data_IF_611946098164
#
_entry.id   IF_611946098164
#
_cell.length_a   1.000
_cell.length_b   1.000
_cell.length_c   1.000
_cell.angle_alpha   90.00
_cell.angle_beta   90.00
_cell.angle_gamma   90.00
#
_symmetry.space_group_name_H-M   'P 1'
#
loop_
_entity.id
_entity.type
_entity.pdbx_description
1 polymer ?
#
# COMPACT_ATOMS: atom_id res chain seq x y z
N UNK A 1 16.38 -19.18 31.38
CA UNK A 1 15.98 -17.99 31.34
C UNK A 1 15.59 -18.29 29.48
N UNK A 2 14.74 -17.64 28.94
CA UNK A 2 13.70 -17.97 27.93
C UNK A 2 14.75 -16.72 27.28
N UNK A 3 15.17 -17.14 26.21
CA UNK A 3 15.75 -16.03 25.41
C UNK A 3 14.56 -14.77 25.41
N UNK A 4 15.24 -13.77 25.28
CA UNK A 4 14.54 -12.64 25.30
C UNK A 4 13.99 -12.06 23.96
N UNK A 5 12.62 -12.56 23.42
CA UNK A 5 12.37 -11.74 22.41
C UNK A 5 13.12 -10.66 21.43
N UNK A 6 13.67 -9.97 20.49
CA UNK A 6 13.79 -9.07 19.75
C UNK A 6 13.42 -8.47 18.90
N UNK A 7 13.24 -7.46 18.72
CA UNK A 7 12.21 -6.35 17.43
C UNK A 7 13.19 -5.62 17.09
N UNK A 8 12.99 -5.03 15.75
CA UNK A 8 13.66 -4.36 15.32
C UNK A 8 12.97 -3.16 14.45
N UNK A 9 12.84 -2.06 14.66
CA UNK A 9 12.01 -1.16 13.20
C UNK A 9 13.38 -0.41 12.45
N UNK A 10 12.90 -0.22 11.64
CA UNK A 10 13.96 0.51 10.63
C UNK A 10 12.96 1.59 10.23
N UNK A 11 13.31 3.45 10.36
CA UNK A 11 12.90 4.17 9.28
C UNK A 11 13.74 4.20 8.59
N UNK A 12 13.09 4.38 7.40
CA UNK A 12 13.59 4.38 5.44
C UNK A 12 13.74 5.60 5.33
N UNK A 13 14.92 6.52 4.77
CA UNK A 13 15.01 7.85 3.97
C UNK A 13 15.93 6.75 2.32
N UNK A 14 15.87 7.93 1.66
CA UNK A 14 16.56 7.98 0.77
C UNK A 14 17.81 7.20 0.94
N UNK A 15 18.60 8.11 1.26
CA UNK A 15 20.19 7.84 1.69
C UNK A 15 20.40 6.60 2.79
N UNK A 16 19.58 6.65 3.66
CA UNK A 16 19.95 5.89 5.01
C UNK A 16 19.27 4.79 5.65
N UNK A 17 19.30 3.88 6.60
CA UNK A 17 18.06 3.37 7.07
C UNK A 17 18.70 3.64 8.42
N UNK A 18 17.97 3.92 9.32
CA UNK A 18 17.90 4.26 10.72
C UNK A 18 17.25 2.66 11.33
N UNK A 19 18.27 2.20 12.34
CA UNK A 19 17.71 0.95 13.08
C UNK A 19 17.63 1.28 14.62
N UNK A 20 16.56 0.83 15.07
CA UNK A 20 16.46 0.27 16.51
C UNK A 20 16.16 -0.72 17.32
N UNK A 21 16.85 -1.61 18.04
CA UNK A 21 16.05 -3.36 18.81
C UNK A 21 16.19 -2.72 19.77
N UNK A 22 14.70 -3.76 20.15
CA UNK A 22 14.31 -3.81 21.57
C UNK A 22 14.41 -4.90 21.68
N UNK A 23 14.20 -5.52 23.06
CA UNK A 23 14.43 -4.48 24.09
C UNK A 23 15.97 -4.04 24.39
N UNK A 24 16.03 -2.65 24.81
CA UNK A 24 17.88 -1.93 24.75
C UNK A 24 17.32 -0.77 24.31
N UNK A 25 18.21 -0.25 23.83
CA UNK A 25 18.77 1.04 23.15
C UNK A 25 19.65 0.67 22.14
N UNK A 26 20.08 -0.36 21.52
CA UNK A 26 21.15 -0.44 20.12
C UNK A 26 20.37 -0.03 18.92
N UNK A 27 20.98 0.61 18.58
CA UNK A 27 20.57 1.60 17.46
C UNK A 27 21.71 2.01 16.52
N UNK A 28 21.29 2.29 15.30
CA UNK A 28 22.95 2.07 14.07
C UNK A 28 21.97 2.52 13.03
N UNK A 29 23.12 2.99 11.82
CA UNK A 29 22.41 3.68 10.64
C UNK A 29 23.42 2.63 9.76
N UNK A 30 22.92 2.61 8.74
CA UNK A 30 23.59 2.03 7.56
C UNK A 30 22.87 2.69 6.23
N UNK A 31 23.83 3.21 5.08
CA UNK A 31 23.52 3.63 3.83
C UNK A 31 22.41 2.86 3.08
N UNK A 32 21.28 2.94 2.69
CA UNK A 32 19.86 2.38 1.81
C UNK A 32 20.52 2.32 0.44
N UNK A 33 21.82 1.35 0.10
CA UNK A 33 22.22 0.97 -1.02
C UNK A 33 22.37 -0.70 -0.67
N UNK A 34 23.19 -1.68 -2.23
CA UNK A 34 23.26 -2.77 -1.96
C UNK A 34 23.77 -3.45 -1.07
N UNK A 35 25.06 -2.38 -0.41
CA UNK A 35 26.57 -2.83 0.53
C UNK A 35 26.09 -2.28 2.02
N UNK A 36 25.14 -1.71 2.29
CA UNK A 36 24.67 -1.29 3.55
C UNK A 36 23.31 -2.04 3.91
N UNK A 37 22.57 -2.57 2.79
CA UNK A 37 21.39 -3.84 3.29
C UNK A 37 21.75 -4.75 3.59
N UNK A 38 23.39 -5.14 2.78
CA UNK A 38 23.74 -6.70 3.26
C UNK A 38 24.79 -6.50 4.45
N UNK A 39 25.18 -5.52 4.89
CA UNK A 39 25.88 -5.17 6.29
C UNK A 39 24.78 -5.46 7.23
N UNK A 40 22.91 -4.36 7.07
CA UNK A 40 22.43 -4.63 7.74
C UNK A 40 21.43 -6.36 7.86
N UNK A 41 21.35 -7.01 7.10
CA UNK A 41 20.80 -8.60 6.77
C UNK A 41 21.97 -9.31 7.47
N UNK A 42 23.31 -9.54 7.84
CA UNK A 42 24.15 -10.11 8.16
C UNK A 42 24.33 -9.51 9.55
N UNK A 43 24.17 -8.64 10.26
CA UNK A 43 24.05 -8.00 11.37
C UNK A 43 22.53 -8.58 12.25
N UNK A 44 21.58 -8.57 11.81
CA UNK A 44 20.42 -8.61 12.01
C UNK A 44 20.04 -10.25 12.54
N UNK A 45 20.65 -11.12 11.29
CA UNK A 45 21.20 -12.46 10.95
C UNK A 45 21.43 -12.82 12.70
N UNK A 46 22.85 -11.96 13.06
CA UNK A 46 23.22 -12.52 14.15
C UNK A 46 22.78 -12.34 15.54
N UNK A 47 21.96 -10.70 15.05
CA UNK A 47 20.79 -10.67 16.31
C UNK A 47 19.70 -11.34 16.62
N UNK A 48 19.24 -12.27 15.66
CA UNK A 48 18.00 -13.31 15.46
C UNK A 48 16.72 -12.62 15.92
N UNK A 49 16.44 -11.41 15.13
CA UNK A 49 14.96 -10.95 15.52
C UNK A 49 13.88 -11.68 15.38
N UNK A 50 13.06 -11.48 16.28
CA UNK A 50 11.52 -12.36 16.03
C UNK A 50 10.71 -11.42 15.18
N UNK A 51 10.98 -10.02 15.31
CA UNK A 51 9.95 -9.16 14.04
C UNK A 51 11.10 -8.37 13.51
N UNK A 52 11.05 -7.82 12.19
CA UNK A 52 11.71 -6.68 11.35
C UNK A 52 9.93 -5.59 10.87
N UNK A 53 9.84 -4.71 11.81
CA UNK A 53 9.45 -3.41 11.06
C UNK A 53 9.76 -2.81 10.61
N UNK A 54 9.08 -2.40 9.31
CA UNK A 54 9.13 -0.92 8.36
C UNK A 54 8.10 0.03 8.13
N UNK A 55 8.30 0.96 7.87
CA UNK A 55 7.69 2.47 7.29
C UNK A 55 7.71 2.03 5.96
N UNK A 56 6.04 2.18 5.51
CA UNK A 56 6.43 2.48 4.00
C UNK A 56 6.36 3.65 3.39
N UNK A 57 7.36 3.97 2.77
CA UNK A 57 8.08 4.93 2.54
C UNK A 57 7.85 5.41 0.66
N UNK A 58 6.66 5.07 0.29
CA UNK A 58 6.71 5.18 -1.35
C UNK A 58 7.37 4.36 -2.19
N UNK A 59 7.93 3.17 -1.83
CA UNK A 59 8.55 2.06 -2.38
C UNK A 59 10.10 2.01 -2.34
N UNK A 60 10.80 3.22 -1.17
CA UNK A 60 11.66 3.36 -1.04
C UNK A 60 12.55 2.05 -0.33
N UNK A 61 11.51 1.74 0.33
CA UNK A 61 11.39 0.27 1.55
C UNK A 61 12.07 -0.98 1.09
N UNK A 62 11.54 -0.98 -0.33
CA UNK A 62 11.06 -2.08 -1.03
C UNK A 62 12.63 -3.32 -1.31
N UNK A 63 13.87 -2.31 -1.42
CA UNK A 63 14.88 -3.10 -1.90
C UNK A 63 15.12 -3.51 -0.26
N UNK A 64 15.39 -2.88 0.86
CA UNK A 64 15.55 -3.50 1.84
C UNK A 64 14.73 -4.55 2.65
N UNK A 65 12.79 -4.12 2.42
CA UNK A 65 11.77 -5.36 3.06
C UNK A 65 12.74 -6.82 1.77
N UNK A 66 12.48 -6.81 0.47
CA UNK A 66 13.31 -7.87 -0.49
C UNK A 66 14.05 -8.69 0.33
N UNK A 67 15.41 -8.35 0.38
CA UNK A 67 16.97 -8.75 0.96
C UNK A 67 16.23 -9.42 2.51
N UNK A 68 15.73 -8.59 3.25
CA UNK A 68 15.92 -8.76 4.73
C UNK A 68 14.84 -10.46 4.28
N UNK A 69 13.35 -10.36 3.89
CA UNK A 69 12.81 -11.62 4.00
C UNK A 69 13.61 -12.51 3.18
N UNK A 70 14.02 -12.57 2.07
CA UNK A 70 14.61 -13.64 1.08
C UNK A 70 16.06 -13.84 2.34
N UNK A 71 16.48 -13.57 3.39
CA UNK A 71 17.50 -13.84 4.29
C UNK A 71 16.68 -14.38 5.27
N UNK A 72 15.13 -14.74 4.95
CA UNK A 72 14.84 -15.74 6.23
C UNK A 72 14.30 -14.62 7.42
N UNK A 73 13.84 -13.45 7.38
CA UNK A 73 13.66 -12.55 8.45
C UNK A 73 12.10 -12.20 8.28
N UNK A 74 11.12 -12.46 9.84
CA UNK A 74 9.95 -12.23 9.31
C UNK A 74 10.09 -10.68 9.61
N UNK A 75 9.48 -9.96 8.38
CA UNK A 75 9.16 -8.51 8.12
C UNK A 75 7.88 -7.90 8.05
N UNK A 76 7.49 -6.80 8.69
CA UNK A 76 6.15 -6.32 8.02
C UNK A 76 6.55 -5.22 7.75
N UNK A 77 6.08 -4.49 6.84
CA UNK A 77 5.82 -3.20 6.27
C UNK A 77 4.36 -2.84 7.01
N UNK A 78 4.22 -1.38 7.35
CA UNK A 78 3.36 -0.70 8.09
C UNK A 78 3.18 0.79 7.68
N UNK A 79 1.64 1.30 8.10
CA UNK A 79 1.00 2.36 7.17
C UNK A 79 2.14 3.71 8.28
N UNK A 80 2.51 4.49 7.91
CA UNK A 80 3.22 6.10 8.43
C UNK A 80 2.13 6.27 9.57
N UNK A 81 0.83 6.07 9.24
CA UNK A 81 -0.40 6.75 10.02
C UNK A 81 -0.19 5.98 11.70
N UNK A 82 -0.35 4.49 11.49
CA UNK A 82 -0.61 3.69 12.76
C UNK A 82 0.67 4.24 13.43
N UNK A 83 2.31 4.35 12.73
CA UNK A 83 3.23 4.51 13.62
C UNK A 83 3.05 5.97 14.30
N UNK A 84 2.69 6.98 13.45
CA UNK A 84 2.41 7.94 13.97
C UNK A 84 1.67 8.17 15.36
N UNK A 85 0.44 7.29 14.53
CA UNK A 85 -0.59 7.37 15.94
C UNK A 85 -0.09 6.66 17.33
N UNK A 86 0.20 5.70 16.95
CA UNK A 86 0.80 4.95 18.19
C UNK A 86 2.03 6.01 18.89
N UNK A 87 2.80 6.43 18.17
CA UNK A 87 3.84 7.62 18.67
C UNK A 87 2.94 8.60 19.68
N UNK A 88 1.79 8.94 19.12
CA UNK A 88 0.95 10.25 20.00
C UNK A 88 0.20 9.13 21.03
N UNK A 89 -0.21 7.87 21.15
CA UNK A 89 -0.46 7.45 22.03
C UNK A 89 0.85 7.24 23.39
N UNK A 90 1.66 7.31 23.09
CA UNK A 90 2.57 6.61 24.06
C UNK A 90 3.50 7.97 24.33
N UNK A 91 2.68 9.65 24.08
CA UNK A 91 3.60 10.33 24.09
C UNK A 91 4.76 11.42 23.80
N UNK A 92 5.17 10.60 22.55
CA UNK A 92 6.46 11.05 21.96
C UNK A 92 5.90 11.44 20.62
N UNK A 93 6.41 12.88 20.62
CA UNK A 93 5.54 13.89 19.75
C UNK A 93 7.33 14.58 18.95
N UNK A 94 8.09 14.51 19.31
CA UNK A 94 9.59 14.65 18.92
C UNK A 94 9.58 14.03 17.48
N UNK A 95 9.45 14.52 16.36
CA UNK A 95 10.21 14.06 14.85
C UNK A 95 11.44 13.57 15.24
N UNK A 96 13.04 13.12 15.02
CA UNK A 96 14.01 12.58 14.59
C UNK A 96 14.27 10.96 14.50
N UNK A 97 14.74 10.89 13.20
CA UNK A 97 14.95 10.01 12.82
C UNK A 97 15.53 8.49 13.35
N UNK A 98 16.33 8.81 14.06
CA UNK A 98 16.48 7.91 15.50
C UNK A 98 15.34 7.93 17.00
N UNK A 99 14.38 8.72 16.96
CA UNK A 99 13.32 8.30 17.44
C UNK A 99 12.51 7.73 17.02
N UNK A 100 12.26 7.85 15.79
CA UNK A 100 11.43 7.30 14.53
C UNK A 100 12.04 5.80 14.35
N UNK A 101 12.93 5.57 14.22
CA UNK A 101 13.36 3.92 14.05
C UNK A 101 12.82 3.70 15.69
N UNK A 102 13.33 3.94 16.75
CA UNK A 102 12.75 3.09 18.26
C UNK A 102 11.24 3.83 18.56
N UNK A 103 10.32 4.39 18.15
CA UNK A 103 8.89 4.22 18.17
C UNK A 103 8.50 2.75 17.11
N UNK A 104 9.65 2.82 16.05
CA UNK A 104 8.94 1.85 15.04
C UNK A 104 9.23 0.67 15.76
N UNK A 105 10.72 0.12 16.46
CA UNK A 105 10.77 -0.74 17.19
C UNK A 105 9.81 -0.98 18.63
N UNK A 106 9.51 -0.13 19.15
CA UNK A 106 8.08 -0.24 20.19
C UNK A 106 7.33 -0.54 19.65
N UNK A 107 6.24 -0.07 18.79
CA UNK A 107 5.51 -0.31 17.75
C UNK A 107 5.27 -2.12 17.21
N UNK A 108 7.23 -2.88 17.34
CA UNK A 108 7.54 -3.95 16.35
C UNK A 108 6.49 -4.91 17.72
N UNK A 109 7.54 -4.21 19.31
CA UNK A 109 7.43 -4.86 20.30
C UNK A 109 5.76 -5.29 20.70
N UNK A 110 5.33 -3.64 20.80
CA UNK A 110 3.79 -3.88 21.57
C UNK A 110 2.26 -4.69 20.84
N UNK A 111 2.74 -3.96 19.22
CA UNK A 111 1.34 -4.53 18.00
C UNK A 111 1.55 -5.65 17.18
N UNK A 112 2.84 -6.17 17.22
CA UNK A 112 3.57 -7.00 16.74
C UNK A 112 2.97 -7.45 15.50
N UNK A 113 2.73 -6.96 14.09
CA UNK A 113 2.11 -6.28 12.99
C UNK A 113 2.30 -7.86 12.05
N UNK A 114 1.49 -8.28 12.01
CA UNK A 114 1.38 -9.63 11.27
C UNK A 114 2.34 -9.63 9.48
N UNK A 115 3.73 -9.97 9.49
CA UNK A 115 3.93 -10.10 8.55
C UNK A 115 3.32 -10.22 6.92
N UNK A 116 3.06 -9.42 6.26
CA UNK A 116 2.37 -10.05 4.75
C UNK A 116 3.52 -10.61 3.80
N UNK A 117 3.44 -11.47 3.12
CA UNK A 117 4.25 -11.90 1.73
C UNK A 117 4.54 -10.71 0.85
N UNK A 118 5.75 -10.86 0.72
CA UNK A 118 5.50 -9.88 -0.64
C UNK A 118 5.12 -9.70 -2.03
N UNK A 119 5.10 -8.34 -2.50
CA UNK A 119 3.97 -8.63 -3.81
C UNK A 119 5.42 -9.35 -4.62
N UNK A 120 4.75 -10.28 -5.77
CA UNK A 120 5.81 -10.76 -6.80
C UNK A 120 6.26 -9.48 -7.59
N UNK A 121 7.05 -9.73 -7.96
CA UNK A 121 7.89 -8.94 -9.68
C UNK A 121 6.75 -8.90 -10.02
N UNK A 122 5.72 -9.09 -11.07
CA UNK A 122 4.64 -9.09 -12.09
C UNK A 122 3.53 -8.12 -11.04
N UNK A 123 3.32 -8.68 -9.76
CA UNK A 123 2.36 -7.31 -9.01
C UNK A 123 2.68 -5.90 -8.42
N UNK A 124 4.18 -6.17 -8.51
CA UNK A 124 5.30 -4.21 -8.32
C UNK A 124 4.48 -4.13 -10.10
N UNK A 125 4.93 -4.60 -10.94
CA UNK A 125 5.10 -3.89 -12.05
C UNK A 125 3.72 -3.40 -12.34
N UNK A 126 2.91 -4.56 -12.40
CA UNK A 126 1.16 -3.88 -12.59
C UNK A 126 0.80 -2.80 -11.29
N UNK A 127 1.38 -2.62 -10.19
CA UNK A 127 0.57 -1.61 -9.46
C UNK A 127 1.51 -0.51 -9.66
N UNK A 128 2.79 -0.51 -10.60
CA UNK A 128 3.52 0.54 -10.85
C UNK A 128 2.93 1.26 -12.75
N UNK A 129 1.98 0.48 -12.97
CA UNK A 129 1.39 0.55 -14.23
C UNK A 129 0.10 1.32 -13.85
N UNK A 130 -0.47 0.85 -12.66
CA UNK A 130 -1.72 1.16 -11.95
C UNK A 130 -1.30 2.91 -11.51
N UNK A 131 -0.43 2.79 -10.71
CA UNK A 131 -0.25 3.83 -10.21
C UNK A 131 -0.09 5.45 -11.29
N UNK A 132 0.64 4.66 -12.53
CA UNK A 132 0.91 5.84 -13.88
C UNK A 132 -0.04 6.12 -15.07
N UNK A 133 -1.24 5.23 -14.78
CA UNK A 133 -2.37 5.32 -15.30
C UNK A 133 -3.23 6.56 -14.05
N UNK A 134 -3.08 6.31 -13.44
CA UNK A 134 -3.85 7.39 -12.22
C UNK A 134 -3.32 8.50 -12.16
N UNK A 135 -2.08 8.83 -12.57
CA UNK A 135 -1.33 10.31 -12.55
C UNK A 135 -1.80 10.67 -13.98
N UNK A 136 -1.86 9.88 -14.91
CA UNK A 136 -2.19 10.38 -16.41
C UNK A 136 -3.97 11.59 -16.23
N UNK A 137 -4.38 10.08 -15.31
CA UNK A 137 -6.25 10.29 -15.45
C UNK A 137 -6.22 11.77 -15.08
N UNK A 138 -5.11 11.88 -13.59
CA UNK A 138 -5.73 12.97 -13.07
C UNK A 138 -4.63 14.37 -13.88
N UNK A 139 -3.91 14.66 -14.52
CA UNK A 139 -3.28 15.27 -15.29
C UNK A 139 -4.38 15.44 -16.40
N UNK A 140 -4.78 14.78 -16.99
CA UNK A 140 -5.74 14.37 -18.23
C UNK A 140 -7.39 14.94 -17.93
N UNK A 141 -7.59 15.04 -16.37
CA UNK A 141 -8.84 15.73 -16.16
C UNK A 141 -8.11 16.94 -15.34
N UNK A 142 -7.28 17.10 -15.48
CA UNK A 142 -6.87 19.13 -14.90
C UNK A 142 -7.10 19.75 -16.27
N UNK A 143 -6.18 19.06 -17.48
CA UNK A 143 -6.12 19.71 -19.01
C UNK A 143 -7.48 20.14 -19.26
N UNK A 144 -8.56 19.02 -18.95
CA UNK A 144 -9.71 19.13 -19.46
C UNK A 144 -10.54 20.67 -18.88
N UNK A 145 -10.26 20.76 -17.43
CA UNK A 145 -10.88 21.75 -16.38
C UNK A 145 -10.03 23.17 -16.86
N UNK A 146 -8.72 22.79 -17.04
CA UNK A 146 -8.15 24.32 -17.84
C UNK A 146 -8.73 24.67 -19.08
N UNK A 147 -9.01 24.00 -19.93
CA UNK A 147 -9.61 24.24 -21.50
C UNK A 147 -10.65 24.82 -21.12
N UNK A 148 -12.04 24.99 -20.22
CA UNK A 148 -12.77 25.04 -20.09
C UNK A 148 -12.91 26.96 -19.62
N UNK A 149 -11.66 26.96 -18.85
CA UNK A 149 -11.39 28.54 -18.51
C UNK A 149 -10.55 29.47 -19.30
N UNK A 150 -10.22 28.55 -20.12
CA UNK A 150 -8.81 29.30 -21.67
C UNK A 150 -9.13 30.00 -22.55
N UNK A 151 -8.38 30.73 -22.86
CA UNK A 151 -8.58 32.32 -23.64
C UNK A 151 -8.26 31.08 -24.95
N UNK A 152 -9.23 31.60 -26.07
CA UNK A 152 -8.92 30.85 -27.33
C UNK A 152 -7.43 30.85 -28.01
N UNK A 153 -7.04 31.48 -27.91
CA UNK A 153 -5.43 31.56 -27.88
C UNK A 153 -4.27 30.39 -27.43
N UNK A 154 -4.69 29.92 -26.26
CA UNK A 154 -4.23 28.66 -25.71
C UNK A 154 -4.78 27.27 -25.80
N UNK A 155 -5.83 27.78 -25.63
CA UNK A 155 -7.12 26.49 -26.36
C UNK A 155 -6.31 25.43 -27.43
N UNK A 156 -5.55 25.76 -28.32
CA UNK A 156 -5.25 25.05 -29.47
C UNK A 156 -3.92 23.80 -28.62
N UNK A 157 -3.47 24.67 -27.98
CA UNK A 157 -2.06 23.90 -27.77
C UNK A 157 -2.56 22.76 -26.23
N UNK A 158 -4.03 23.23 -25.83
CA UNK A 158 -4.28 22.73 -24.65
C UNK A 158 -5.37 21.02 -24.93
N UNK A 159 -6.07 21.56 -26.31
CA UNK A 159 -6.01 20.28 -26.82
C UNK A 159 -5.44 18.90 -27.00
N UNK A 160 -4.32 19.69 -28.01
CA UNK A 160 -3.15 18.95 -28.37
C UNK A 160 -2.67 18.08 -27.55
N UNK A 161 -1.99 18.66 -25.77
CA UNK A 161 -1.83 17.92 -25.06
C UNK A 161 -2.22 17.09 -24.35
N UNK A 162 -4.23 17.25 -24.48
CA UNK A 162 -5.23 16.40 -24.13
C UNK A 162 -5.09 14.97 -24.83
N UNK A 163 -4.94 15.01 -26.16
CA UNK A 163 -5.03 14.13 -27.24
C UNK A 163 -3.60 13.07 -26.94
N UNK A 164 -2.45 13.51 -26.88
CA UNK A 164 -1.68 12.91 -26.11
C UNK A 164 -1.52 12.52 -25.05
N UNK A 165 -1.95 13.04 -24.02
CA UNK A 165 -2.60 12.35 -22.58
C UNK A 165 -3.63 11.15 -22.21
N UNK A 166 -4.48 11.22 -23.72
CA UNK A 166 -5.44 10.41 -23.83
C UNK A 166 -4.60 9.37 -25.16
N UNK A 167 -3.89 9.03 -25.95
CA UNK A 167 -3.23 7.87 -26.67
C UNK A 167 -2.20 7.61 -25.77
N UNK A 168 -1.46 8.01 -24.43
CA UNK A 168 -0.86 7.68 -23.32
C UNK A 168 -1.20 6.95 -23.03
N UNK A 169 -2.59 7.22 -22.42
CA UNK A 169 -3.47 6.23 -21.63
C UNK A 169 -3.91 5.19 -22.11
N UNK A 170 -4.35 4.83 -23.43
CA UNK A 170 -5.20 3.75 -23.94
C UNK A 170 -3.64 2.99 -24.02
N UNK A 171 -2.37 3.10 -24.72
CA UNK A 171 -1.16 2.58 -24.34
C UNK A 171 -1.01 1.78 -23.11
N UNK A 172 -1.25 2.84 -21.76
CA UNK A 172 -1.04 2.47 -20.66
C UNK A 172 -2.00 1.08 -20.32
N UNK A 173 -3.05 1.11 -20.98
CA UNK A 173 -4.69 0.29 -21.06
C UNK A 173 -4.32 -1.05 -21.26
N UNK A 174 -3.46 -1.20 -22.58
CA UNK A 174 -2.90 -1.87 -23.95
C UNK A 174 -2.09 -2.82 -22.91
N UNK A 175 -1.24 -1.85 -22.12
CA UNK A 175 0.44 -2.59 -21.38
C UNK A 175 0.03 -3.52 -20.14
N UNK A 176 -1.38 -2.98 -19.36
CA UNK A 176 -1.78 -3.55 -18.04
C UNK A 176 -2.47 -5.02 -18.75
N UNK A 177 -3.30 -4.86 -19.71
CA UNK A 177 -3.81 -6.10 -20.14
C UNK A 177 -2.94 -7.15 -20.79
N UNK A 178 -1.80 -6.20 -21.58
CA UNK A 178 -0.93 -7.69 -22.46
C UNK A 178 0.00 -8.42 -20.86
N UNK A 179 0.36 -7.37 -19.85
CA UNK A 179 1.09 -7.87 -18.62
C UNK A 179 0.06 -8.89 -17.79
N UNK A 180 -1.13 -9.01 -17.49
CA UNK A 180 -2.08 -9.52 -16.97
C UNK A 180 -1.93 -10.60 -17.66
N UNK A 181 -2.14 -10.98 -19.29
CA UNK A 181 -2.04 -12.12 -19.67
C UNK A 181 -1.16 -12.57 -19.82
N UNK A 182 0.35 -12.18 -19.37
CA UNK A 182 1.36 -13.48 -19.40
C UNK A 182 1.39 -14.66 -18.27
N UNK A 183 0.44 -13.93 -17.53
CA UNK A 183 0.83 -15.21 -15.98
C UNK A 183 -0.44 -15.54 -16.25
N UNK A 184 -0.38 -17.20 -16.21
CA UNK A 184 -1.32 -18.00 -16.49
C UNK A 184 -2.48 -17.97 -14.79
N UNK A 185 -1.72 -17.54 -13.81
CA UNK A 185 -2.54 -17.88 -12.88
C UNK A 185 -3.40 -16.12 -12.31
N UNK A 186 -3.05 -15.47 -13.11
CA UNK A 186 -3.51 -14.20 -13.01
C UNK A 186 -4.65 -13.90 -14.11
N UNK A 187 -4.44 -14.75 -14.97
CA UNK A 187 -5.81 -14.38 -16.03
C UNK A 187 -6.73 -15.42 -15.29
N UNK A 188 -6.76 -17.01 -15.05
CA UNK A 188 -7.64 -17.21 -14.52
C UNK A 188 -8.45 -16.51 -13.17
N UNK A 189 -7.84 -15.52 -12.08
CA UNK A 189 -8.44 -14.59 -11.55
C UNK A 189 -9.19 -13.49 -12.15
N UNK A 190 -8.51 -13.02 -13.29
CA UNK A 190 -9.13 -11.98 -14.33
C UNK A 190 -10.37 -12.18 -14.95
N UNK A 191 -10.40 -13.70 -15.11
CA UNK A 191 -11.66 -14.47 -16.37
C UNK A 191 -12.77 -14.05 -14.81
N UNK A 192 -12.30 -14.82 -13.63
CA UNK A 192 -13.57 -15.24 -12.73
C UNK A 192 -13.65 -13.41 -12.29
N UNK A 193 -12.95 -12.29 -12.19
CA UNK A 193 -13.78 -11.15 -11.51
C UNK A 193 -14.49 -10.21 -12.74
N UNK A 194 -13.95 -10.83 -14.03
CA UNK A 194 -14.89 -10.05 -15.53
C UNK A 194 -15.82 -10.60 -15.78
N UNK A 195 -16.30 -11.76 -15.31
CA UNK A 195 -17.23 -12.96 -15.32
C UNK A 195 -18.59 -12.01 -14.34
N UNK A 196 -17.97 -11.12 -13.27
CA UNK A 196 -19.36 -10.45 -12.76
C UNK A 196 -19.52 -9.13 -13.71
N UNK A 197 -21.17 -9.07 -13.30
CA UNK A 197 -21.18 -7.86 -14.50
C UNK A 197 -20.79 -6.53 -13.71
N UNK A 198 -20.72 -5.68 -14.60
CA UNK A 198 -20.30 -4.29 -14.38
C UNK A 198 -18.26 -4.07 -13.86
N UNK A 199 -17.40 -5.21 -14.08
CA UNK A 199 -16.04 -5.58 -13.93
C UNK A 199 -15.69 -5.64 -15.26
N UNK A 200 -15.01 -4.19 -15.52
CA UNK A 200 -14.23 -4.15 -16.26
C UNK A 200 -12.66 -4.68 -16.18
N UNK A 201 -11.98 -4.43 -17.67
CA UNK A 201 -10.13 -4.65 -17.11
C UNK A 201 -9.57 -3.61 -16.19
N UNK A 202 -9.55 -2.97 -16.42
CA UNK A 202 -9.35 -1.44 -15.39
C UNK A 202 -9.57 -2.09 -14.03
N UNK A 203 -10.42 -2.38 -13.36
CA UNK A 203 -10.94 -2.32 -12.17
C UNK A 203 -10.42 -4.12 -11.57
N UNK A 204 -11.16 -5.13 -12.82
CA UNK A 204 -9.98 -5.97 -12.38
C UNK A 204 -8.65 -6.30 -11.86
N UNK A 205 -8.09 -5.76 -12.61
CA UNK A 205 -6.59 -5.54 -12.36
C UNK A 205 -6.19 -4.61 -11.09
N UNK A 206 -6.94 -3.85 -10.88
CA UNK A 206 -6.86 -2.71 -9.61
C UNK A 206 -7.60 -3.59 -8.19
N UNK A 207 -8.05 -4.87 -8.40
CA UNK A 207 -8.87 -5.45 -7.51
C UNK A 207 -7.53 -6.27 -7.40
N UNK A 208 -6.60 -6.93 -8.47
CA UNK A 208 -5.45 -8.41 -8.27
C UNK A 208 -4.33 -7.51 -7.77
N UNK A 209 -4.09 -6.27 -8.22
CA UNK A 209 -2.75 -5.62 -7.77
C UNK A 209 -2.98 -5.02 -6.44
N UNK A 210 -4.38 -4.43 -5.95
CA UNK A 210 -4.62 -3.67 -4.95
C UNK A 210 -4.91 -5.00 -3.35
N UNK A 211 -5.44 -5.95 -3.91
CA UNK A 211 -5.89 -7.04 -2.54
C UNK A 211 -5.19 -8.34 -2.79
N UNK A 212 -4.42 -8.76 -2.75
CA UNK A 212 -4.11 -9.77 -2.84
C UNK A 212 -4.67 -11.04 -2.42
N UNK A 213 -5.47 -10.51 -1.19
CA UNK A 213 -5.71 -11.07 -0.03
C UNK A 213 -7.45 -11.33 -0.34
N UNK A 214 -8.34 -11.21 -1.75
CA UNK A 214 -9.52 -11.26 -2.17
C UNK A 214 -9.71 -12.78 -2.22
N UNK A 215 -8.81 -13.60 -2.22
CA UNK A 215 -9.18 -14.79 -2.34
C UNK A 215 -9.61 -15.64 -0.84
N UNK A 216 -8.71 -14.80 0.00
CA UNK A 216 -8.38 -15.59 1.50
C UNK A 216 -9.31 -14.98 2.53
N UNK A 217 -9.80 -13.60 2.34
CA UNK A 217 -10.43 -13.08 3.38
C UNK A 217 -12.14 -12.81 3.29
N UNK A 218 -12.73 -13.05 4.17
CA UNK A 218 -14.41 -12.97 3.83
C UNK A 218 -15.09 -11.30 3.89
N UNK A 219 -15.86 -11.50 3.53
CA UNK A 219 -16.36 -10.02 2.84
C UNK A 219 -16.51 -9.04 3.82
N UNK A 220 -16.37 -9.81 5.04
CA UNK A 220 -16.69 -8.52 6.41
C UNK A 220 -15.39 -7.98 6.28
N UNK A 221 -14.12 -8.79 6.15
CA UNK A 221 -12.77 -8.58 6.27
C UNK A 221 -12.57 -8.10 4.74
N UNK A 222 -12.74 -7.61 4.01
CA UNK A 222 -12.36 -7.28 2.91
C UNK A 222 -12.84 -5.81 3.07
N UNK A 223 -14.44 -5.54 3.43
CA UNK A 223 -14.80 -4.35 3.71
C UNK A 223 -14.48 -3.26 4.77
N UNK A 224 -13.34 -3.83 5.88
CA UNK A 224 -12.87 -3.40 6.74
C UNK A 224 -11.75 -3.18 5.95
N UNK A 225 -10.99 -4.26 5.09
CA UNK A 225 -9.57 -3.91 4.91
C UNK A 225 -9.61 -2.57 3.58
N UNK A 226 -10.94 -2.57 3.02
CA UNK A 226 -10.85 -1.13 2.06
C UNK A 226 -11.39 -0.20 2.32
N UNK A 227 -11.68 -0.60 3.92
CA UNK A 227 -12.13 0.99 4.52
C UNK A 227 -13.40 1.32 4.83
N UNK A 228 -14.49 0.39 4.10
CA UNK A 228 -15.67 1.17 3.75
C UNK A 228 -16.67 0.20 4.74
N UNK A 229 -16.45 -0.42 5.59
CA UNK A 229 -16.92 -1.41 6.67
C UNK A 229 -17.50 0.10 7.30
N UNK A 230 -18.35 0.01 8.19
CA UNK A 230 -19.15 1.33 8.62
C UNK A 230 -18.36 1.07 10.51
N UNK A 231 -18.13 1.76 10.70
CA UNK A 231 -17.17 1.63 12.17
C UNK A 231 -18.43 2.23 13.40
N UNK A 232 -19.08 1.48 14.37
CA UNK A 232 -19.52 1.49 15.03
C UNK A 232 -19.05 2.89 16.23
N UNK A 233 -19.28 4.14 16.21
CA UNK A 233 -19.65 4.56 17.40
C UNK A 233 -20.59 4.76 18.70
N UNK A 234 -20.19 3.97 19.13
CA UNK A 234 -21.51 4.12 20.68
C UNK A 234 -20.43 4.74 22.05
N UNK A 235 -21.18 5.45 22.63
CA UNK A 235 -20.78 5.90 23.46
C UNK A 235 -21.85 6.21 24.68
N UNK A 236 -22.37 5.44 25.45
CA UNK A 236 -23.08 5.55 26.46
C UNK A 236 -24.66 5.62 25.46
N UNK A 237 -25.62 6.65 25.64
CA UNK A 237 -27.17 6.61 25.21
C UNK A 237 -27.19 6.65 23.66
N UNK A 238 -25.70 7.41 22.94
CA UNK A 238 -25.72 7.54 21.58
C UNK A 238 -25.15 6.33 21.05
N UNK A 239 -26.31 5.66 20.05
CA UNK A 239 -26.08 4.73 19.31
C UNK A 239 -25.93 5.01 18.05
N UNK A 240 -24.74 5.11 17.37
CA UNK A 240 -24.25 5.94 15.50
C UNK A 240 -23.92 5.23 14.68
N UNK A 241 -24.41 5.04 13.33
CA UNK A 241 -23.15 4.60 12.27
C UNK A 241 -22.59 5.96 12.42
N UNK A 242 -21.43 5.43 12.59
CA UNK A 242 -19.85 6.10 12.61
C UNK A 242 -19.61 5.91 10.80
N UNK A 243 -18.98 6.92 10.49
CA UNK A 243 -18.61 7.20 9.30
C UNK A 243 -17.55 6.11 8.71
N UNK A 244 -17.47 5.86 7.88
CA UNK A 244 -16.39 4.57 7.64
C UNK A 244 -15.35 4.63 7.87
N UNK A 245 -14.36 4.03 8.47
CA UNK A 245 -12.77 4.73 9.18
C UNK A 245 -12.44 4.52 7.94
N UNK A 246 -11.60 5.78 7.37
CA UNK A 246 -10.36 5.74 6.15
C UNK A 246 -9.53 5.08 7.05
N UNK A 247 -9.10 4.12 6.56
CA UNK A 247 -8.39 2.61 6.49
C UNK A 247 -8.13 2.58 4.58
N UNK A 248 -6.48 3.74 4.72
CA UNK A 248 -6.71 3.54 2.68
C UNK A 248 -7.13 4.38 2.04
N UNK A 249 -7.94 5.68 2.69
CA UNK A 249 -8.10 6.27 1.26
C UNK A 249 -7.67 6.15 0.06
N UNK A 250 -6.79 5.38 -0.31
CA UNK A 250 -6.17 5.70 -1.97
C UNK A 250 -7.05 4.25 -2.49
N UNK A 251 -7.77 3.79 -1.68
CA UNK A 251 -8.10 2.33 -2.48
C UNK A 251 -9.86 3.50 -2.24
N UNK A 252 -10.10 3.89 -1.46
CA UNK A 252 -11.52 4.50 -1.29
C UNK A 252 -11.77 5.39 -2.51
N UNK A 253 -11.15 5.93 -2.47
CA UNK A 253 -11.06 7.01 -3.37
C UNK A 253 -11.19 6.10 -5.10
N UNK A 254 -10.74 5.35 -5.48
CA UNK A 254 -10.81 4.76 -6.25
C UNK A 254 -11.98 4.03 -6.70
N UNK A 255 -12.48 3.47 -5.63
CA UNK A 255 -13.45 2.52 -5.73
C UNK A 255 -14.73 3.30 -5.40
N UNK A 256 -14.93 4.41 -5.77
CA UNK A 256 -16.02 5.87 -5.70
C UNK A 256 -17.22 5.30 -6.46
N UNK A 257 -18.25 5.16 -5.92
CA UNK A 257 -19.60 4.75 -6.05
C UNK A 257 -19.67 3.86 -7.24
N UNK A 258 -19.28 3.69 -8.29
CA UNK A 258 -19.75 2.07 -9.05
C UNK A 258 -19.21 1.18 -8.46
N UNK A 259 -18.79 1.07 -7.31
CA UNK A 259 -18.15 -0.06 -6.77
C UNK A 259 -19.03 -0.73 -5.49
N UNK A 260 -19.78 0.29 -5.13
CA UNK A 260 -20.70 -0.35 -4.07
C UNK A 260 -21.62 -0.48 -4.97
N UNK A 261 -22.63 -0.32 -6.22
CA UNK A 261 -23.73 -1.09 -7.05
C UNK A 261 -22.94 -2.77 -7.60
N UNK A 262 -21.75 -2.24 -7.32
CA UNK A 262 -21.45 -3.65 -7.73
C UNK A 262 -21.23 -4.97 -6.61
N UNK A 263 -20.55 -4.37 -5.83
CA UNK A 263 -20.38 -5.17 -4.74
C UNK A 263 -21.91 -5.75 -3.95
N UNK A 264 -22.46 -4.71 -4.32
CA UNK A 264 -23.96 -5.32 -3.92
C UNK A 264 -24.80 -6.69 -5.35
N UNK A 265 -24.32 -6.57 -6.64
CA UNK A 265 -24.69 -7.26 -7.61
C UNK A 265 -24.30 -8.58 -7.01
N UNK A 266 -22.99 -8.55 -6.86
CA UNK A 266 -22.19 -9.68 -5.97
C UNK A 266 -22.94 -10.70 -5.08
N UNK A 267 -23.68 -9.82 -4.36
CA UNK A 267 -24.55 -9.93 -3.46
C UNK A 267 -25.81 -11.86 -3.60
N UNK A 268 -26.35 -11.06 -4.79
CA UNK A 268 -27.30 -11.92 -5.26
C UNK A 268 -27.06 -12.96 -5.78
N UNK A 269 -25.51 -13.12 -6.61
CA UNK A 269 -25.58 -14.46 -7.45
C UNK A 269 -24.71 -15.39 -6.83
N UNK A 270 -24.43 -15.68 -5.47
CA UNK A 270 -24.19 -16.30 -4.95
C UNK A 270 -25.10 -17.09 -3.70
N UNK A 271 -26.05 -17.61 -4.21
CA UNK A 271 -27.19 -18.16 -3.60
C UNK A 271 -27.99 -19.44 -4.54
#
# INVERSE_FOLDING_TARGET
>A
MTPQERYVGIDVSKKNLDIAVRPGDEHWTVANDEDGIDELVTRLRSIGPRLVVLEATGGIELAATGRLAGAGLLVAVVNPRQVRDFARAIGKLAKTDRLDAQVIARFAEVVQPTPRPMRDAEAQALSALLSRRRQLVGMLTQEKNRLHAAQPSVQHDIRGHIVYMEKRLAKLDDDLGSTLRKSPVWRGRDDLLRGVPGVGQILSVTLLAGLPELVTLNRKQIASLVGVAPLNRDSGSLRGRGPSGAVERKCARHCTWPLWRQLDAIRWSAV
#
